data_IF_417717634276
#
_entry.id   IF_417717634276
#
_cell.length_a   1.000
_cell.length_b   1.000
_cell.length_c   1.000
_cell.angle_alpha   90.00
_cell.angle_beta   90.00
_cell.angle_gamma   90.00
#
_symmetry.space_group_name_H-M   'P 1'
#
loop_
_entity.id
_entity.type
_entity.pdbx_description
1 polymer ?
#
# COMPACT_ATOMS: atom_id res chain seq x y z
N UNK A 1 -19.89 5.02 51.75
CA UNK A 1 -20.96 5.80 49.85
C UNK A 1 -19.63 4.55 48.65
N UNK A 2 -20.27 4.15 48.44
CA UNK A 2 -20.27 2.54 47.46
C UNK A 2 -19.07 2.92 46.44
N UNK A 3 -18.11 2.33 46.20
CA UNK A 3 -17.06 2.27 44.74
C UNK A 3 -17.72 1.62 43.77
N UNK A 4 -19.13 1.24 43.65
CA UNK A 4 -20.15 1.26 42.07
C UNK A 4 -19.90 2.41 41.48
N UNK A 5 -19.75 3.41 42.03
CA UNK A 5 -19.73 4.60 40.71
C UNK A 5 -18.59 4.74 39.98
N UNK A 6 -17.37 4.34 40.44
CA UNK A 6 -15.57 4.70 39.69
C UNK A 6 -15.91 3.44 38.94
N UNK A 7 -16.67 2.46 38.92
CA UNK A 7 -16.73 0.84 37.62
C UNK A 7 -17.24 1.55 36.40
N UNK A 8 -18.65 2.91 36.70
CA UNK A 8 -18.90 2.77 35.42
C UNK A 8 -18.34 4.23 34.57
N UNK A 9 -17.16 4.84 35.07
CA UNK A 9 -16.27 6.13 34.34
C UNK A 9 -15.55 5.05 33.33
N UNK A 10 -15.02 4.32 33.86
CA UNK A 10 -13.69 3.17 33.08
C UNK A 10 -14.04 2.83 31.75
N UNK A 11 -15.75 2.50 31.58
CA UNK A 11 -16.03 1.75 30.26
C UNK A 11 -16.44 2.72 29.26
N UNK A 12 -16.23 4.00 29.00
CA UNK A 12 -16.59 4.69 28.08
C UNK A 12 -15.23 5.07 27.45
N UNK A 13 -14.13 5.01 28.24
CA UNK A 13 -12.83 5.86 27.55
C UNK A 13 -12.25 4.47 26.05
N UNK A 14 -12.92 3.49 26.33
CA UNK A 14 -12.39 1.89 25.48
C UNK A 14 -12.94 2.05 24.25
N UNK A 15 -13.60 2.91 23.88
CA UNK A 15 -14.59 2.90 22.25
C UNK A 15 -13.74 3.74 21.30
N UNK A 16 -12.65 4.27 21.31
CA UNK A 16 -11.07 4.52 19.96
C UNK A 16 -10.08 4.00 19.76
N UNK A 17 -10.53 2.72 19.81
CA UNK A 17 -9.57 1.84 19.32
C UNK A 17 -9.97 0.49 18.33
N UNK A 18 -10.75 1.18 17.52
CA UNK A 18 -10.69 0.07 15.69
C UNK A 18 -11.46 0.58 14.96
N UNK A 19 -10.48 1.52 14.37
CA UNK A 19 -10.68 2.19 12.87
C UNK A 19 -8.90 1.15 12.50
N UNK A 20 -10.14 -0.36 12.07
CA UNK A 20 -8.83 -0.98 11.88
C UNK A 20 -7.96 -0.51 10.06
N UNK A 21 -7.04 0.18 10.20
CA UNK A 21 -6.46 1.21 9.17
C UNK A 21 -5.51 0.14 9.09
N UNK A 22 -5.74 -1.10 8.94
CA UNK A 22 -4.58 -2.48 8.38
C UNK A 22 -3.73 -2.05 7.18
N UNK A 23 -3.97 -1.11 6.49
CA UNK A 23 -2.84 -0.92 5.59
C UNK A 23 -2.34 1.11 5.54
N UNK A 24 -1.30 0.89 6.43
CA UNK A 24 -0.91 2.28 6.69
C UNK A 24 -0.17 2.38 5.28
N UNK A 25 -0.18 3.57 4.60
CA UNK A 25 1.20 3.87 3.82
C UNK A 25 1.90 4.29 4.64
N UNK A 26 3.20 3.95 4.40
CA UNK A 26 4.64 3.78 4.96
C UNK A 26 4.80 5.52 5.04
N UNK A 27 5.55 6.01 5.85
CA UNK A 27 5.90 7.47 5.71
C UNK A 27 7.15 7.40 4.54
N UNK A 28 7.61 6.61 4.30
CA UNK A 28 8.89 6.27 3.33
C UNK A 28 8.01 6.02 1.81
N UNK A 29 6.48 5.57 1.88
CA UNK A 29 6.10 5.42 0.82
C UNK A 29 5.26 6.53 0.14
N UNK A 30 4.91 7.34 1.24
CA UNK A 30 4.30 8.48 1.44
C UNK A 30 4.82 9.50 0.29
N UNK A 31 6.58 9.51 -0.03
CA UNK A 31 7.29 10.52 -0.25
C UNK A 31 7.46 10.00 -1.75
N UNK A 32 7.41 8.91 -2.24
CA UNK A 32 6.88 8.06 -3.63
C UNK A 32 5.68 8.30 -4.20
N UNK A 33 6.36 8.97 -5.50
CA UNK A 33 5.23 9.77 -6.23
C UNK A 33 5.40 8.86 -7.71
N UNK A 34 4.15 8.99 -8.29
CA UNK A 34 4.10 8.30 -9.70
C UNK A 34 4.05 9.51 -10.54
N UNK A 35 4.92 9.31 -11.51
CA UNK A 35 5.17 10.46 -12.69
C UNK A 35 4.79 9.06 -13.75
N UNK A 36 4.01 9.94 -14.89
CA UNK A 36 3.61 9.34 -16.71
C UNK A 36 4.70 9.63 -17.11
N UNK A 37 5.41 11.01 -17.04
CA UNK A 37 6.60 11.64 -17.45
C UNK A 37 7.86 10.84 -17.21
N UNK A 38 8.63 10.77 -18.16
CA UNK A 38 9.66 10.08 -17.87
C UNK A 38 10.74 11.07 -16.98
N UNK A 39 11.27 10.63 -15.47
CA UNK A 39 11.82 11.54 -14.67
C UNK A 39 13.15 11.52 -15.32
N UNK A 40 13.53 13.40 -14.93
CA UNK A 40 15.07 13.92 -16.01
C UNK A 40 16.24 13.00 -15.74
N UNK A 41 17.11 12.81 -16.18
CA UNK A 41 18.74 12.36 -16.62
C UNK A 41 18.88 12.52 -14.79
N UNK A 42 18.79 13.13 -14.10
CA UNK A 42 19.74 13.81 -12.65
C UNK A 42 18.54 12.69 -12.31
N UNK A 43 17.88 11.59 -12.11
CA UNK A 43 16.79 10.64 -11.40
C UNK A 43 17.57 9.05 -11.74
N UNK A 44 18.59 8.35 -10.49
CA UNK A 44 19.39 7.60 -10.93
C UNK A 44 17.96 6.24 -10.55
N UNK A 45 18.19 5.33 -11.71
CA UNK A 45 17.24 3.90 -11.95
C UNK A 45 17.92 3.13 -10.77
N UNK A 46 16.81 2.72 -9.94
CA UNK A 46 17.64 1.41 -8.74
C UNK A 46 16.71 0.27 -8.95
N UNK A 47 15.67 0.12 -9.65
CA UNK A 47 15.06 -1.16 -10.39
C UNK A 47 14.00 -1.18 -10.19
N UNK A 48 13.33 -2.30 -10.75
CA UNK A 48 11.97 -2.67 -10.98
C UNK A 48 10.81 -2.82 -9.56
N UNK A 49 10.12 -2.28 -9.10
CA UNK A 49 8.99 -2.56 -8.10
C UNK A 49 7.71 -3.25 -8.01
N UNK A 50 7.07 -4.46 -8.01
CA UNK A 50 6.22 -5.22 -7.66
C UNK A 50 5.34 -5.46 -6.49
N UNK A 51 4.28 -4.66 -6.49
CA UNK A 51 3.24 -4.60 -5.38
C UNK A 51 1.96 -5.88 -5.78
N UNK A 52 2.14 -6.62 -5.24
CA UNK A 52 1.09 -7.65 -5.20
C UNK A 52 -0.06 -7.62 -4.30
N UNK A 53 -1.53 -7.61 -4.29
CA UNK A 53 -2.44 -7.55 -3.35
C UNK A 53 -3.50 -8.73 -3.96
N UNK A 54 -3.92 -9.98 -3.27
CA UNK A 54 -4.33 -10.98 -3.35
C UNK A 54 -5.42 -10.91 -2.41
N UNK A 55 -7.28 -10.76 -3.51
CA UNK A 55 -8.23 -11.17 -2.93
C UNK A 55 -8.90 -12.37 -2.42
N UNK A 56 -8.00 -13.53 -2.26
CA UNK A 56 -8.46 -14.54 -1.76
C UNK A 56 -8.15 -14.75 -0.15
N UNK A 57 -7.29 -14.14 0.47
CA UNK A 57 -7.71 -13.85 1.87
C UNK A 57 -8.36 -12.50 2.31
N UNK A 58 -8.57 -11.61 1.44
CA UNK A 58 -9.10 -10.23 1.31
C UNK A 58 -10.83 -10.29 1.86
N UNK A 59 -10.98 -10.99 2.63
CA UNK A 59 -12.62 -11.11 2.57
C UNK A 59 -13.43 -10.17 2.55
N UNK A 60 -14.50 -10.04 1.45
CA UNK A 60 -15.45 -8.36 1.09
C UNK A 60 -14.60 -7.73 0.56
N UNK A 61 -13.36 -7.55 0.78
CA UNK A 61 -12.96 -6.28 -0.24
C UNK A 61 -13.06 -6.18 -1.37
N UNK A 62 -13.78 -4.60 -2.05
CA UNK A 62 -13.93 -4.68 -3.33
C UNK A 62 -12.34 -4.66 -4.23
N UNK A 63 -12.63 -4.97 -5.26
CA UNK A 63 -11.18 -4.85 -6.62
C UNK A 63 -10.80 -3.46 -6.86
N UNK A 64 -11.50 -2.43 -5.93
CA UNK A 64 -10.90 -1.15 -5.88
C UNK A 64 -10.16 -1.01 -4.73
N UNK A 65 -10.59 -1.48 -3.63
CA UNK A 65 -9.82 -1.30 -2.87
C UNK A 65 -8.26 -2.49 -2.72
N UNK A 66 -8.59 -3.38 -2.93
CA UNK A 66 -7.36 -4.48 -3.72
C UNK A 66 -6.39 -3.70 -4.64
N UNK A 67 -6.90 -2.83 -5.64
CA UNK A 67 -5.76 -2.02 -6.70
C UNK A 67 -5.14 -0.49 -5.46
N UNK A 68 -5.86 0.01 -4.74
CA UNK A 68 -5.21 1.17 -3.82
C UNK A 68 -4.39 0.28 -3.21
N UNK A 69 -5.12 -0.96 -2.45
CA UNK A 69 -3.48 -1.14 -1.31
C UNK A 69 -2.59 -2.07 -2.13
N UNK A 70 -2.48 -2.50 -3.10
CA UNK A 70 -1.75 -2.74 -4.48
C UNK A 70 -0.63 -1.69 -4.28
N UNK A 71 -1.14 -0.61 -4.71
CA UNK A 71 -0.03 0.81 -5.02
C UNK A 71 0.18 1.37 -3.66
N UNK A 72 0.09 1.19 -3.17
CA UNK A 72 0.25 1.56 -1.76
C UNK A 72 1.68 0.39 -1.39
N UNK A 73 1.30 -1.20 -1.32
CA UNK A 73 2.19 -1.66 -1.38
C UNK A 73 3.75 -1.15 -2.37
N UNK A 74 3.46 -1.11 -3.54
CA UNK A 74 4.27 -0.76 -4.66
C UNK A 74 5.12 0.59 -4.11
N UNK A 75 4.43 1.56 -2.98
CA UNK A 75 5.46 2.64 -2.89
C UNK A 75 6.20 2.12 -1.90
N UNK A 76 5.60 1.38 -1.68
CA UNK A 76 6.37 1.24 0.54
C UNK A 76 7.49 0.18 -0.32
N UNK A 77 8.05 -1.01 -1.34
CA UNK A 77 8.67 -1.70 -1.54
C UNK A 77 9.27 -0.28 -3.17
N UNK A 78 9.25 0.78 -3.52
CA UNK A 78 10.13 1.59 -4.25
C UNK A 78 10.62 2.09 -3.12
N UNK A 79 10.03 2.97 -2.25
CA UNK A 79 10.78 3.59 -0.90
C UNK A 79 11.95 2.43 0.19
N UNK A 80 11.61 1.39 0.23
CA UNK A 80 12.80 -0.12 0.59
C UNK A 80 13.68 0.21 -0.23
N UNK A 81 13.83 0.05 -1.87
CA UNK A 81 15.10 0.70 -2.98
C UNK A 81 15.52 1.83 -2.35
N UNK A 82 14.78 2.57 -1.58
CA UNK A 82 15.51 4.39 -1.44
C UNK A 82 15.02 4.74 -2.55
N UNK A 83 14.32 4.86 -3.09
CA UNK A 83 13.43 5.72 -4.57
C UNK A 83 12.17 6.46 -4.28
N UNK A 84 12.06 7.65 -4.87
CA UNK A 84 11.25 8.54 -4.43
C UNK A 84 10.28 8.88 -6.04
N UNK A 85 10.72 8.37 -6.98
CA UNK A 85 9.90 8.29 -8.23
C UNK A 85 9.20 6.87 -8.73
N UNK A 86 8.10 6.69 -8.85
CA UNK A 86 7.64 5.59 -10.11
C UNK A 86 7.69 6.12 -11.57
N UNK A 87 7.85 5.56 -12.12
CA UNK A 87 7.15 5.57 -13.33
C UNK A 87 6.90 4.10 -14.24
N UNK A 88 6.04 4.87 -15.03
CA UNK A 88 5.74 3.76 -16.13
C UNK A 88 5.02 2.19 -15.19
N UNK A 89 4.36 2.65 -13.93
CA UNK A 89 3.26 1.97 -13.22
C UNK A 89 2.22 1.76 -14.08
N UNK A 90 2.28 0.55 -14.72
CA UNK A 90 1.60 -0.58 -15.28
C UNK A 90 1.02 -1.76 -14.35
N UNK A 91 -0.52 -1.74 -14.84
CA UNK A 91 -0.99 -3.17 -14.00
C UNK A 91 -0.58 -4.39 -14.64
N UNK A 92 0.20 -4.79 -13.93
CA UNK A 92 1.28 -6.61 -14.54
C UNK A 92 0.54 -7.46 -13.81
N UNK A 93 -1.21 -7.72 -13.26
CA UNK A 93 -1.89 -8.96 -13.03
C UNK A 93 -2.16 -9.35 -14.02
N UNK A 94 -2.17 -9.20 -15.59
CA UNK A 94 -1.94 -10.13 -16.50
C UNK A 94 -0.57 -11.01 -16.96
N UNK A 95 0.03 -10.62 -16.02
CA UNK A 95 1.59 -11.45 -16.42
C UNK A 95 1.78 -12.55 -14.99
N UNK A 96 0.61 -12.24 -13.99
CA UNK A 96 0.85 -13.33 -12.61
C UNK A 96 -0.06 -14.26 -13.38
N UNK A 97 -0.87 -14.40 -13.76
CA UNK A 97 -2.26 -15.61 -14.21
C UNK A 97 -2.06 -16.31 -15.15
N UNK A 98 -0.80 -16.98 -15.53
CA UNK A 98 -0.63 -18.22 -16.35
C UNK A 98 -0.66 -19.20 -15.18
N UNK A 99 -0.98 -19.26 -13.67
CA UNK A 99 -0.54 -20.51 -12.87
C UNK A 99 -2.19 -20.73 -12.17
N UNK A 100 -2.34 -20.09 -11.32
CA UNK A 100 -3.46 -20.31 -10.64
C UNK A 100 -4.54 -18.93 -10.51
N UNK A 101 -5.98 -19.06 -10.63
CA UNK A 101 -7.27 -17.85 -10.39
C UNK A 101 -7.07 -16.25 -10.26
N UNK A 102 -7.73 -15.75 -11.29
CA UNK A 102 -7.59 -14.38 -11.02
C UNK A 102 -8.42 -13.85 -10.33
N UNK A 103 -7.69 -13.15 -9.16
CA UNK A 103 -8.25 -12.12 -8.27
C UNK A 103 -7.29 -11.20 -7.87
N UNK A 104 -6.56 -11.61 -7.94
CA UNK A 104 -4.77 -11.29 -7.55
C UNK A 104 -4.81 -9.40 -8.12
N UNK A 105 -4.70 -8.43 -7.90
CA UNK A 105 -3.96 -6.60 -8.02
C UNK A 105 -3.06 -6.93 -8.18
N UNK A 106 -2.13 -6.55 -9.06
CA UNK A 106 -0.58 -7.11 -8.84
C UNK A 106 -0.19 -5.43 -10.02
N UNK A 107 0.98 -4.50 -9.54
CA UNK A 107 1.24 -3.22 -10.25
C UNK A 107 2.58 -3.25 -10.09
N UNK A 108 3.44 -2.70 -11.47
CA UNK A 108 5.06 -2.82 -11.01
C UNK A 108 4.83 -1.74 -12.00
N UNK A 109 6.15 -1.31 -11.52
CA UNK A 109 6.87 0.17 -11.97
C UNK A 109 8.64 0.37 -11.91
N UNK A 110 9.23 1.34 -12.56
CA UNK A 110 9.89 1.71 -12.69
C UNK A 110 10.91 2.50 -11.29
N UNK A 111 11.19 2.05 -10.48
CA UNK A 111 11.75 3.02 -9.17
C UNK A 111 12.84 3.91 -9.65
N UNK A 112 12.75 4.49 -9.25
CA UNK A 112 13.54 6.14 -10.03
C UNK A 112 14.25 7.10 -8.08
N UNK A 113 15.51 7.09 -7.82
CA UNK A 113 15.59 8.08 -6.86
C UNK A 113 16.31 9.50 -7.82
N UNK A 114 15.41 10.35 -8.00
CA UNK A 114 15.78 11.82 -7.52
C UNK A 114 16.50 12.49 -7.06
N UNK A 115 17.34 13.52 -6.93
CA UNK A 115 18.52 13.86 -5.75
C UNK A 115 17.68 14.98 -5.63
#
# INVERSE_FOLDING_TARGET
MSIKKILLVSAVLALTACSSSQYTLSSAGANVQFVDEKPSESCQFLGRAEGTRGSFFSGTKTHSQLMRDAAIDLRNQAAQMGGNVIHNAQDASMKVISDIAPTDAVMAGDVYKCQ
#
